data_IF_574558407824
#
_entry.id   IF_574558407824
#
_cell.length_a   1.000
_cell.length_b   1.000
_cell.length_c   1.000
_cell.angle_alpha   90.00
_cell.angle_beta   90.00
_cell.angle_gamma   90.00
#
_symmetry.space_group_name_H-M   'P 1'
#
loop_
_entity.id
_entity.type
_entity.pdbx_description
1 polymer ?
#
# COMPACT_ATOMS: atom_id res chain seq x y z
N UNK A 1 -14.55 4.84 -14.56
CA UNK A 1 -13.42 3.89 -15.43
C UNK A 1 -13.12 3.06 -14.29
N UNK A 2 -13.35 1.51 -14.02
CA UNK A 2 -13.13 0.88 -13.35
C UNK A 2 -11.50 0.57 -12.93
N UNK A 3 -10.55 1.43 -12.19
CA UNK A 3 -9.07 1.02 -12.02
C UNK A 3 -9.06 -0.56 -11.83
N UNK A 4 -8.39 -1.23 -13.00
CA UNK A 4 -7.60 -2.07 -12.76
C UNK A 4 -6.09 -2.12 -12.02
N UNK A 5 -6.24 -2.51 -10.44
CA UNK A 5 -5.32 -2.50 -9.98
C UNK A 5 -4.37 -3.70 -10.40
N UNK A 6 -2.76 -3.07 -10.76
CA UNK A 6 -1.44 -4.16 -11.08
C UNK A 6 -0.64 -4.14 -9.82
N UNK A 7 -0.68 -5.10 -9.12
CA UNK A 7 0.84 -5.42 -8.39
C UNK A 7 1.96 -5.34 -9.18
N UNK A 8 2.50 -4.67 -7.87
CA UNK A 8 4.10 -4.31 -8.35
C UNK A 8 4.88 -4.28 -7.42
N UNK A 9 6.51 -4.54 -7.59
CA UNK A 9 7.19 -4.52 -6.62
C UNK A 9 7.54 -3.13 -6.47
N UNK A 10 7.36 -1.94 -7.28
CA UNK A 10 7.83 -0.51 -7.12
C UNK A 10 6.87 -0.29 -6.22
N UNK A 11 8.33 0.72 -5.43
CA UNK A 11 7.58 1.31 -4.04
C UNK A 11 6.86 2.39 -4.01
N UNK A 12 5.61 2.86 -3.20
CA UNK A 12 4.82 3.62 -3.29
C UNK A 12 5.89 5.43 -3.15
N UNK A 13 5.41 6.25 -3.95
CA UNK A 13 6.21 7.39 -4.51
C UNK A 13 5.55 8.59 -3.94
N UNK A 14 4.32 8.28 -3.61
CA UNK A 14 3.40 9.52 -3.14
C UNK A 14 2.43 8.84 -2.10
N UNK A 15 2.10 10.07 -0.97
CA UNK A 15 1.15 9.35 -0.41
C UNK A 15 -0.16 8.96 -1.14
N UNK A 16 -1.28 8.22 -0.22
CA UNK A 16 -2.28 7.83 -0.50
C UNK A 16 -2.77 6.18 -0.30
N UNK A 17 -4.08 5.66 -0.62
CA UNK A 17 -4.35 4.55 -0.39
C UNK A 17 -3.73 3.66 -1.30
N UNK A 18 -3.43 2.17 -1.00
CA UNK A 18 -2.34 1.18 -1.29
C UNK A 18 -3.26 -0.02 -1.29
N UNK A 19 -3.06 -0.70 -2.03
CA UNK A 19 -3.30 -2.15 -1.39
C UNK A 19 -1.90 -2.80 -1.36
N UNK A 20 -1.71 -3.56 -0.23
CA UNK A 20 -0.27 -3.98 -0.04
C UNK A 20 -0.62 -5.62 0.26
N UNK A 21 0.16 -6.70 -0.22
CA UNK A 21 0.45 -7.60 0.11
C UNK A 21 2.03 -8.02 0.82
N UNK A 22 2.26 -8.92 1.52
CA UNK A 22 3.46 -9.35 2.10
C UNK A 22 4.09 -10.08 0.83
N UNK A 23 5.74 -10.39 0.80
CA UNK A 23 6.10 -11.36 -0.28
C UNK A 23 5.56 -13.01 0.94
N UNK A 24 5.43 -14.04 0.07
CA UNK A 24 5.76 -15.23 0.31
C UNK A 24 4.32 -15.73 1.46
N UNK A 25 2.98 -15.04 1.11
CA UNK A 25 2.14 -14.89 1.63
C UNK A 25 2.20 -14.32 3.31
N UNK A 26 3.38 -13.74 3.88
CA UNK A 26 3.60 -13.02 5.14
C UNK A 26 2.65 -12.08 5.34
N UNK A 27 2.15 -11.45 4.68
CA UNK A 27 0.87 -11.21 4.67
C UNK A 27 -0.18 -11.19 3.55
N UNK A 28 -1.46 -11.39 4.15
CA UNK A 28 -2.59 -11.19 2.98
C UNK A 28 -3.19 -9.80 2.67
N UNK A 29 -3.74 -9.92 1.41
CA UNK A 29 -4.18 -8.33 0.66
C UNK A 29 -5.03 -7.82 1.70
N UNK A 30 -4.28 -6.21 1.84
CA UNK A 30 -4.64 -5.21 2.86
C UNK A 30 -4.58 -3.83 2.27
N UNK A 31 -5.93 -3.09 2.65
CA UNK A 31 -5.93 -1.79 2.53
C UNK A 31 -4.65 -0.88 3.52
N UNK A 32 -3.70 0.08 3.25
CA UNK A 32 -2.99 0.54 3.75
C UNK A 32 -2.93 2.23 3.23
N UNK A 33 -3.17 3.72 4.56
CA UNK A 33 -2.54 4.94 3.89
C UNK A 33 -1.17 4.69 4.16
N UNK A 34 -0.42 4.99 3.10
CA UNK A 34 0.93 5.88 3.17
C UNK A 34 0.54 7.07 3.02
N UNK A 35 1.40 7.86 4.08
CA UNK A 35 1.13 9.11 4.25
C UNK A 35 2.52 9.99 3.67
N UNK A 36 2.59 11.38 3.84
CA UNK A 36 3.32 12.21 3.32
C UNK A 36 5.36 12.07 3.44
N UNK A 37 4.96 11.01 4.94
CA UNK A 37 6.66 10.36 4.60
C UNK A 37 6.67 9.50 4.45
N UNK A 38 5.75 8.56 3.49
CA UNK A 38 7.03 7.80 3.24
C UNK A 38 6.29 6.47 3.97
N UNK A 39 5.38 6.53 5.18
CA UNK A 39 5.27 5.79 6.13
C UNK A 39 3.76 4.75 5.57
N UNK A 40 3.46 3.81 6.56
CA UNK A 40 1.95 3.33 6.74
C UNK A 40 2.14 2.63 7.81
N UNK A 41 0.91 2.16 8.61
CA UNK A 41 0.57 1.57 9.61
C UNK A 41 0.51 0.33 9.43
N UNK A 42 0.38 -0.88 9.82
CA UNK A 42 -0.24 -2.02 10.04
C UNK A 42 -0.97 -2.39 11.01
N UNK A 43 -2.15 -2.89 10.38
CA UNK A 43 -3.03 -3.86 11.92
C UNK A 43 -3.24 -3.63 12.80
N UNK A 44 -1.82 -3.72 13.09
CA UNK A 44 -1.65 -4.20 14.79
C UNK A 44 -1.09 -2.69 15.19
N UNK A 45 -1.09 -1.82 14.69
CA UNK A 45 -0.93 -0.45 15.16
C UNK A 45 0.90 0.17 14.52
N UNK A 46 1.30 -1.04 14.66
CA UNK A 46 3.21 -0.40 14.19
C UNK A 46 2.90 0.61 13.11
N UNK A 47 3.74 1.14 12.72
CA UNK A 47 4.24 2.38 11.53
C UNK A 47 5.68 1.59 11.05
N UNK A 48 5.22 1.30 9.44
CA UNK A 48 7.12 0.85 8.99
C UNK A 48 6.98 2.19 7.77
N UNK A 49 8.14 2.54 7.11
CA UNK A 49 8.54 2.93 6.04
C UNK A 49 8.45 2.04 4.81
N UNK A 50 7.82 2.66 3.88
CA UNK A 50 7.18 1.72 2.26
C UNK A 50 8.86 0.96 2.14
N UNK A 51 9.61 2.13 1.79
CA UNK A 51 10.87 0.86 1.45
C UNK A 51 11.68 -0.40 1.93
N UNK A 52 11.35 -0.02 3.37
CA UNK A 52 11.34 -1.18 4.32
C UNK A 52 10.46 -2.76 4.26
N UNK A 53 9.71 -2.51 3.81
CA UNK A 53 8.57 -3.82 3.72
C UNK A 53 8.48 -4.24 2.27
N UNK A 54 8.32 -5.55 2.65
CA UNK A 54 8.95 -6.64 1.61
C UNK A 54 7.50 -7.19 1.22
N UNK A 55 6.94 -6.82 -0.11
CA UNK A 55 5.83 -6.80 -0.74
C UNK A 55 5.48 -6.48 -2.07
N UNK A 56 4.18 -6.53 -2.42
CA UNK A 56 3.56 -5.90 -4.07
C UNK A 56 3.09 -4.85 -2.93
N UNK A 57 2.54 -3.81 -4.07
CA UNK A 57 1.94 -2.94 -4.19
C UNK A 57 0.89 -2.41 -5.34
N UNK A 58 -0.05 -2.46 -4.86
CA UNK A 58 -1.02 -1.82 -6.19
C UNK A 58 -1.73 -0.27 -5.60
N UNK A 59 -1.87 0.88 -6.61
CA UNK A 59 -2.41 1.37 -6.08
C UNK A 59 -1.74 3.41 -6.89
N UNK A 60 -2.06 4.29 -6.31
CA UNK A 60 -2.81 4.36 -5.59
C UNK A 60 -4.41 4.19 -5.85
N UNK A 61 -5.41 3.98 -4.89
CA UNK A 61 -6.35 4.14 -5.03
C UNK A 61 -7.18 5.55 -5.06
N UNK A 62 -7.84 5.53 -6.34
CA UNK A 62 -8.64 6.80 -6.23
C UNK A 62 -9.89 7.27 -4.87
N UNK A 63 -9.49 8.22 -4.58
CA UNK A 63 -10.47 8.39 -3.58
C UNK A 63 -11.67 8.42 -4.46
N UNK A 64 -12.81 8.05 -3.69
CA UNK A 64 -14.18 8.57 -4.47
C UNK A 64 -14.76 10.24 -4.66
N UNK A 65 -14.81 10.15 -5.60
CA UNK A 65 -15.17 11.47 -6.00
C UNK A 65 -17.13 11.85 -5.01
N UNK A 66 -17.32 12.66 -4.65
CA UNK A 66 -18.14 13.26 -3.66
C UNK A 66 -19.01 13.73 -4.49
#
# INVERSE_FOLDING_TARGET
MMSIYRWTLDIPSRSGWYWFRGEAGEAEPFIVLVDEAGQFQWPDGGFQEVSLAHGEWAGPIEEPEV
#
